data_IF_641778453734
#
_entry.id   IF_641778453734
#
_cell.length_a   1.000
_cell.length_b   1.000
_cell.length_c   1.000
_cell.angle_alpha   90.00
_cell.angle_beta   90.00
_cell.angle_gamma   90.00
#
_symmetry.space_group_name_H-M   'P 1'
#
loop_
_entity.id
_entity.type
_entity.pdbx_description
1 polymer ?
#
# COMPACT_ATOMS: atom_id res chain seq x y z
N UNK A 1 30.72 2.51 -2.58
CA UNK A 1 29.31 3.16 -3.17
C UNK A 1 28.58 2.75 -1.44
N UNK A 2 28.20 3.64 -0.95
CA UNK A 2 27.44 4.19 0.23
C UNK A 2 25.93 3.67 -0.58
N UNK A 3 25.40 2.09 0.76
CA UNK A 3 24.33 2.03 0.28
C UNK A 3 23.57 2.68 1.22
N UNK A 4 22.81 3.24 0.69
CA UNK A 4 22.06 4.31 2.11
C UNK A 4 21.11 3.40 2.78
N UNK A 5 21.51 2.81 3.73
CA UNK A 5 20.92 2.31 4.53
C UNK A 5 19.53 2.70 5.49
N UNK A 6 19.32 3.66 4.91
CA UNK A 6 17.85 4.35 5.97
C UNK A 6 16.84 4.52 4.49
N UNK A 7 15.40 4.22 5.10
CA UNK A 7 14.26 4.42 3.87
C UNK A 7 13.23 5.04 4.96
N UNK A 8 12.45 6.17 4.39
CA UNK A 8 11.48 6.36 4.66
C UNK A 8 10.45 6.00 3.75
N UNK A 9 9.01 5.85 3.84
CA UNK A 9 7.64 4.90 3.36
C UNK A 9 6.59 5.89 3.26
N UNK A 10 6.19 6.09 2.46
CA UNK A 10 4.83 6.91 2.42
C UNK A 10 4.20 6.33 1.47
N UNK A 11 2.92 6.04 1.96
CA UNK A 11 1.92 5.26 1.08
C UNK A 11 0.39 6.40 1.05
N UNK A 12 -0.09 6.38 0.11
CA UNK A 12 -1.46 6.65 -0.90
C UNK A 12 -2.37 5.63 -0.72
N UNK A 13 -3.20 4.97 0.57
CA UNK A 13 -3.57 3.96 0.42
C UNK A 13 -4.99 3.97 -0.65
N UNK A 14 -5.23 5.13 -0.75
CA UNK A 14 -6.28 4.77 -1.61
C UNK A 14 -6.41 5.00 -2.80
N UNK A 15 -5.40 5.72 -3.46
CA UNK A 15 -4.75 5.48 -5.00
C UNK A 15 -4.03 3.66 -4.93
N UNK A 16 -3.45 3.44 -4.02
CA UNK A 16 -2.77 2.07 -4.14
C UNK A 16 -4.34 0.73 -3.99
N UNK A 17 -4.92 1.17 -3.32
CA UNK A 17 -6.36 0.27 -3.19
C UNK A 17 -7.20 0.28 -4.78
N UNK A 18 -7.22 1.72 -5.28
CA UNK A 18 -8.23 1.88 -6.14
C UNK A 18 -7.54 1.05 -7.41
N UNK A 19 -6.28 1.67 -7.63
CA UNK A 19 -5.56 0.72 -9.04
C UNK A 19 -4.92 -0.17 -8.70
N UNK A 20 -4.95 -0.96 -7.79
CA UNK A 20 -4.65 -2.42 -7.32
C UNK A 20 -6.11 -3.26 -7.59
N UNK A 21 -7.29 -3.15 -7.65
CA UNK A 21 -8.56 -3.53 -8.03
C UNK A 21 -8.60 -3.59 -9.47
N UNK A 22 -8.22 -2.76 -10.29
CA UNK A 22 -7.81 -2.85 -11.81
C UNK A 22 -6.63 -3.67 -12.10
N UNK A 23 -5.53 -3.78 -11.79
CA UNK A 23 -4.20 -4.45 -11.97
C UNK A 23 -4.56 -5.93 -11.67
N UNK A 24 -5.05 -6.42 -10.04
CA UNK A 24 -5.10 -7.40 -10.25
C UNK A 24 -6.28 -8.09 -10.88
N UNK A 25 -7.46 -7.13 -10.94
CA UNK A 25 -8.58 -7.72 -11.84
C UNK A 25 -8.28 -8.29 -13.07
N UNK A 26 -7.40 -6.97 -13.77
CA UNK A 26 -6.98 -7.69 -15.01
C UNK A 26 -5.96 -8.54 -15.18
N UNK A 27 -4.78 -8.75 -13.92
CA UNK A 27 -3.82 -9.87 -14.44
C UNK A 27 -4.40 -11.86 -14.03
N UNK A 28 -5.51 -11.24 -13.29
CA UNK A 28 -6.11 -12.28 -12.92
C UNK A 28 -7.42 -12.64 -13.54
N UNK A 29 -8.07 -11.42 -14.23
CA UNK A 29 -9.34 -12.04 -15.16
C UNK A 29 -10.61 -12.00 -13.75
N UNK A 30 -10.41 -11.31 -12.84
CA UNK A 30 -11.34 -11.72 -11.76
C UNK A 30 -12.42 -10.44 -11.61
N UNK A 31 -13.33 -10.71 -11.41
CA UNK A 31 -14.86 -9.41 -11.36
C UNK A 31 -15.66 -9.20 -12.68
N UNK A 32 -16.33 -8.53 -12.52
CA UNK A 32 -17.19 -7.92 -13.69
C UNK A 32 -15.87 -6.68 -14.58
N UNK A 33 -16.71 -6.83 -15.83
CA UNK A 33 -15.73 -5.65 -16.89
C UNK A 33 -16.86 -4.41 -16.23
N UNK A 34 -16.23 -3.24 -15.44
CA UNK A 34 -16.89 -2.60 -14.57
C UNK A 34 -17.03 -1.17 -15.77
N UNK A 35 -17.54 -0.48 -15.37
CA UNK A 35 -17.62 1.22 -16.55
C UNK A 35 -16.95 2.04 -14.88
N UNK A 36 -16.27 2.03 -13.82
CA UNK A 36 -15.90 2.91 -12.80
C UNK A 36 -14.94 3.08 -13.87
N UNK A 37 -14.62 4.62 -13.21
CA UNK A 37 -13.48 6.04 -13.58
C UNK A 37 -13.82 5.79 -15.05
N UNK A 38 -14.66 5.49 -16.59
CA UNK A 38 -14.49 5.14 -17.66
C UNK A 38 -13.81 4.33 -17.89
N UNK A 39 -13.32 3.55 -17.19
CA UNK A 39 -11.91 2.39 -17.68
C UNK A 39 -13.19 1.24 -17.89
N UNK A 40 -12.86 0.84 -18.98
CA UNK A 40 -13.46 -0.69 -19.69
C UNK A 40 -12.70 -1.79 -19.29
N UNK A 41 -12.40 -2.08 -17.84
CA UNK A 41 -11.97 -3.22 -17.64
C UNK A 41 -12.69 -3.94 -16.38
N UNK A 42 -11.24 -5.31 -16.02
CA UNK A 42 -12.09 -6.13 -14.96
C UNK A 42 -11.63 -5.23 -13.80
N UNK A 43 -12.87 -5.49 -12.47
CA UNK A 43 -12.60 -5.05 -11.43
C UNK A 43 -12.71 -5.94 -9.99
N UNK A 44 -12.25 -5.90 -9.00
CA UNK A 44 -11.58 -7.34 -8.41
C UNK A 44 -12.22 -6.00 -7.18
N UNK A 45 -12.84 -6.02 -7.03
CA UNK A 45 -13.45 -5.32 -5.46
C UNK A 45 -13.28 -5.57 -4.28
N UNK A 46 -13.58 -6.87 -4.65
CA UNK A 46 -12.70 -8.04 -2.41
C UNK A 46 -11.21 -7.52 -2.24
N UNK A 47 -10.51 -6.92 -3.26
CA UNK A 47 -8.97 -6.81 -2.76
C UNK A 47 -8.80 -5.71 -1.43
N UNK A 48 -7.87 -6.89 -0.89
CA UNK A 48 -6.95 -6.05 0.42
C UNK A 48 -6.12 -6.29 -0.24
N UNK A 49 -5.23 -5.12 0.48
CA UNK A 49 -3.87 -5.29 0.27
C UNK A 49 -2.96 -5.38 2.12
N UNK A 50 -1.92 -6.53 1.87
CA UNK A 50 -1.75 -7.04 3.42
C UNK A 50 -0.34 -5.82 3.48
N UNK A 51 -0.33 -4.71 4.22
CA UNK A 51 0.68 -3.43 4.21
C UNK A 51 1.86 -3.94 4.90
N UNK A 52 1.51 -4.77 6.05
CA UNK A 52 3.01 -5.72 6.82
C UNK A 52 3.66 -5.74 5.10
N UNK A 53 3.28 -6.96 4.45
CA UNK A 53 4.34 -7.64 3.07
C UNK A 53 4.61 -6.55 1.97
N UNK A 54 3.52 -5.18 1.84
CA UNK A 54 4.19 -4.14 1.46
C UNK A 54 5.32 -3.89 2.21
N UNK A 55 5.17 -3.12 3.11
CA UNK A 55 6.53 -2.39 3.92
C UNK A 55 7.41 -3.45 4.15
N UNK A 56 7.70 -4.68 4.15
CA UNK A 56 8.84 -5.54 4.47
C UNK A 56 9.41 -5.64 2.99
N UNK A 57 8.50 -5.75 2.16
CA UNK A 57 9.01 -5.34 0.08
C UNK A 57 9.71 -4.11 -0.37
N UNK A 58 8.99 -3.45 0.44
CA UNK A 58 9.58 -2.13 0.23
C UNK A 58 11.36 -1.71 0.48
N UNK A 59 10.93 -1.93 2.25
CA UNK A 59 11.91 -1.97 3.13
C UNK A 59 13.36 -3.06 2.80
N UNK A 60 13.08 -4.31 2.62
CA UNK A 60 14.21 -4.99 2.32
C UNK A 60 15.27 -5.22 3.62
N UNK A 61 16.10 -5.21 3.18
CA UNK A 61 17.96 -4.88 4.49
C UNK A 61 17.65 -3.97 4.33
N UNK A 62 17.00 -2.75 4.61
CA UNK A 62 17.56 -1.28 4.84
C UNK A 62 16.29 -1.24 6.62
N UNK A 63 17.10 0.02 7.26
CA UNK A 63 16.61 0.28 8.51
C UNK A 63 15.37 1.54 8.26
N UNK A 64 14.21 1.53 8.73
CA UNK A 64 13.08 2.22 8.94
C UNK A 64 14.05 3.73 9.05
N UNK A 65 13.84 4.79 8.34
CA UNK A 65 14.17 6.28 8.79
C UNK A 65 12.70 6.82 9.72
N UNK A 66 11.83 6.35 9.97
CA UNK A 66 10.80 6.47 10.61
C UNK A 66 9.83 5.16 10.61
N UNK A 67 8.84 5.81 11.25
CA UNK A 67 7.32 5.26 10.67
C UNK A 67 6.97 5.29 10.08
N UNK A 68 6.46 4.03 8.47
CA UNK A 68 5.71 4.03 7.81
C UNK A 68 4.67 5.09 7.75
N UNK A 69 4.45 5.80 6.56
CA UNK A 69 3.18 6.93 6.86
C UNK A 69 2.29 6.83 5.61
N UNK A 70 0.96 6.23 6.52
CA UNK A 70 0.27 5.97 5.48
C UNK A 70 -1.40 7.31 5.57
N UNK A 71 -1.71 7.27 4.00
CA UNK A 71 -2.56 8.42 3.80
C UNK A 71 -4.09 7.63 3.14
N UNK A 72 -5.19 7.92 3.83
CA UNK A 72 -6.50 7.38 2.98
C UNK A 72 -7.17 7.90 3.46
N UNK A 73 -8.35 7.32 2.86
CA UNK A 73 -10.11 7.19 3.37
C UNK A 73 -10.93 7.08 4.57
N UNK A 74 -11.47 7.50 5.39
CA UNK A 74 -11.80 7.02 6.71
C UNK A 74 -12.47 6.03 6.26
N UNK A 75 -12.25 4.57 6.50
CA UNK A 75 -13.31 3.10 6.25
C UNK A 75 -14.44 3.20 6.87
N UNK A 76 -15.32 2.54 6.64
CA UNK A 76 -16.51 2.70 7.67
C UNK A 76 -16.53 1.91 8.76
N UNK A 77 -17.34 2.50 9.78
CA UNK A 77 -17.47 3.13 11.25
C UNK A 77 -16.84 1.88 12.23
N UNK A 78 -17.05 0.55 11.72
CA UNK A 78 -16.85 -0.50 11.82
C UNK A 78 -15.42 -1.39 11.38
N UNK A 79 -14.74 -0.35 11.20
CA UNK A 79 -13.39 -1.24 10.31
C UNK A 79 -12.35 -0.83 11.03
N UNK A 80 -12.02 -1.84 11.62
CA UNK A 80 -10.53 -1.90 12.58
C UNK A 80 -9.20 -1.85 11.94
N UNK A 81 -9.20 -1.77 10.42
CA UNK A 81 -7.88 -1.73 9.63
C UNK A 81 -6.84 -1.04 10.13
N UNK A 82 -6.70 0.94 10.63
CA UNK A 82 -6.18 1.74 10.48
C UNK A 82 -5.63 1.35 12.15
N UNK A 83 -6.33 0.99 13.26
CA UNK A 83 -6.01 0.65 14.55
C UNK A 83 -5.26 -0.65 14.48
N UNK A 84 -5.21 -1.39 13.64
CA UNK A 84 -4.37 -2.66 13.38
C UNK A 84 -2.69 -2.04 12.68
N UNK A 85 -3.14 -1.32 11.74
CA UNK A 85 -1.67 -0.59 11.39
C UNK A 85 -1.18 0.53 12.39
N UNK A 86 -1.61 0.91 13.36
CA UNK A 86 -1.00 1.75 14.08
C UNK A 86 -0.14 1.04 15.14
N UNK A 87 -1.18 -0.61 15.50
CA UNK A 87 -0.68 -1.51 16.34
C UNK A 87 0.98 -2.27 15.71
N UNK A 88 1.04 -2.27 14.20
CA UNK A 88 1.91 -2.48 13.83
C UNK A 88 2.88 -1.45 13.62
N UNK A 89 2.74 -0.25 13.86
CA UNK A 89 3.84 0.85 14.19
C UNK A 89 4.04 1.86 13.16
N UNK A 90 2.76 1.89 12.74
CA UNK A 90 2.50 2.70 11.14
C UNK A 90 2.17 4.09 11.64
N UNK A 91 2.38 5.45 11.00
CA UNK A 91 1.55 6.54 11.36
C UNK A 91 0.71 6.53 10.49
N UNK A 92 -0.71 7.06 10.85
CA UNK A 92 -1.95 7.10 9.81
C UNK A 92 -2.38 8.02 10.05
N UNK A 93 -2.96 8.73 8.42
CA UNK A 93 -3.66 9.93 8.39
C UNK A 93 -5.11 9.39 8.28
N UNK A 94 -6.07 10.15 8.19
CA UNK A 94 -7.05 9.52 7.61
C UNK A 94 -7.97 10.81 7.24
N UNK A 95 -8.67 10.53 6.31
CA UNK A 95 -9.58 12.24 5.78
C UNK A 95 -11.08 11.96 5.42
N UNK A 96 -11.61 12.48 5.93
CA UNK A 96 -13.34 11.99 5.09
C UNK A 96 -13.39 12.27 3.66
N UNK A 97 -14.09 11.31 3.41
CA UNK A 97 -14.62 11.66 1.57
C UNK A 97 -15.72 12.73 1.72
N UNK A 98 -15.80 13.57 0.66
CA UNK A 98 -16.90 14.56 0.39
C UNK A 98 -17.88 14.31 0.08
N UNK A 99 -19.47 14.76 -0.39
CA UNK A 99 -20.23 14.23 -0.60
C UNK A 99 -20.49 13.85 -2.43
N UNK A 100 -19.63 14.26 -3.07
CA UNK A 100 -19.07 13.50 -4.23
C UNK A 100 -18.30 12.26 -4.35
N UNK A 101 -17.95 11.77 -3.39
CA UNK A 101 -17.22 10.24 -2.87
C UNK A 101 -15.45 10.92 -3.47
N UNK A 102 -15.31 12.10 -3.15
CA UNK A 102 -13.59 12.72 -4.29
C UNK A 102 -13.24 12.86 -2.38
N UNK A 103 -12.43 12.72 -2.62
CA UNK A 103 -11.30 12.71 -1.16
C UNK A 103 -10.51 13.77 -1.51
N UNK A 104 -10.74 14.43 -0.34
CA UNK A 104 -9.47 16.02 0.10
C UNK A 104 -8.63 15.74 0.58
N UNK A 105 -7.28 16.38 0.64
CA UNK A 105 -5.76 16.58 1.16
C UNK A 105 -5.37 15.66 1.15
N UNK A 106 -6.22 14.14 0.84
CA UNK A 106 -4.86 13.11 0.90
C UNK A 106 -3.45 13.06 0.43
N UNK A 107 -3.39 13.80 -1.01
CA UNK A 107 -2.00 14.12 -1.86
C UNK A 107 -1.62 14.53 -0.94
N UNK A 108 -1.96 16.03 -0.61
CA UNK A 108 -1.57 17.42 0.58
C UNK A 108 -0.66 16.69 1.75
N UNK A 109 -1.15 15.93 2.16
CA UNK A 109 -0.60 15.59 3.43
C UNK A 109 0.53 14.64 3.57
N UNK A 110 0.22 13.82 2.57
CA UNK A 110 1.57 12.63 2.08
C UNK A 110 2.80 13.88 1.75
N UNK A 111 2.67 14.42 0.63
CA UNK A 111 3.26 15.42 0.30
C UNK A 111 4.05 16.39 1.29
N UNK A 112 3.12 16.74 2.37
CA UNK A 112 3.96 17.16 3.44
C UNK A 112 4.49 16.57 4.61
N UNK A 113 4.28 15.27 4.46
CA UNK A 113 5.32 14.75 5.48
C UNK A 113 6.16 14.51 5.07
N UNK A 114 6.14 13.83 3.58
CA UNK A 114 7.38 13.88 2.60
C UNK A 114 8.71 15.05 2.72
N UNK A 115 8.22 16.01 2.36
CA UNK A 115 8.96 17.09 2.31
C UNK A 115 9.16 17.84 3.87
N UNK A 116 8.67 17.42 4.85
CA UNK A 116 9.70 17.50 5.74
C UNK A 116 10.60 16.73 6.23
N UNK A 117 10.48 15.21 5.31
CA UNK A 117 11.83 14.30 5.63
C UNK A 117 12.82 14.86 4.58
N UNK A 118 12.47 15.43 3.46
CA UNK A 118 13.33 15.92 2.12
C UNK A 118 14.31 16.99 3.16
N UNK A 119 13.95 17.84 3.88
CA UNK A 119 14.08 19.61 4.12
C UNK A 119 15.07 18.64 5.49
N UNK A 120 15.08 17.99 6.22
CA UNK A 120 16.12 17.45 7.38
C UNK A 120 17.51 16.91 7.22
N UNK A 121 17.28 16.47 5.78
CA UNK A 121 19.51 16.59 4.69
C UNK A 121 19.52 15.28 5.35
N UNK A 122 18.95 14.80 5.75
CA UNK A 122 19.61 13.13 6.14
C UNK A 122 19.94 12.26 4.58
N UNK A 123 20.81 11.67 4.05
CA UNK A 123 20.88 10.54 2.99
C UNK A 123 19.98 9.48 3.46
N UNK A 124 19.13 9.21 2.67
CA UNK A 124 17.99 8.35 2.64
C UNK A 124 16.94 7.87 1.90
N UNK A 125 16.73 6.89 1.33
CA UNK A 125 16.00 6.54 0.26
C UNK A 125 14.42 7.21 1.07
N UNK A 126 13.69 7.59 -0.43
CA UNK A 126 12.01 8.02 -0.26
C UNK A 126 11.29 7.04 -0.99
N UNK A 127 10.61 5.99 -0.71
CA UNK A 127 9.60 5.14 -0.98
C UNK A 127 8.33 5.79 -0.93
N UNK A 128 7.81 6.17 -1.96
CA UNK A 128 6.49 6.31 -2.50
C UNK A 128 5.83 5.45 -3.06
N UNK A 129 4.59 4.93 -2.63
CA UNK A 129 3.79 3.88 -3.14
C UNK A 129 2.53 5.03 -3.04
N UNK A 130 1.90 5.12 -4.67
CA UNK A 130 1.16 5.83 -5.14
C UNK A 130 1.17 5.90 -7.02
N UNK A 131 -0.42 5.99 -7.15
CA UNK A 131 -0.32 5.76 -8.80
C UNK A 131 -0.82 6.80 -9.34
N UNK A 132 -0.42 8.59 -8.44
CA UNK A 132 -0.97 9.36 -8.76
C UNK A 132 0.77 10.46 -9.11
N UNK A 133 0.30 11.38 -10.73
CA UNK A 133 1.76 11.96 -10.88
C UNK A 133 1.46 13.24 -10.50
N UNK A 134 0.53 13.75 -9.74
CA UNK A 134 0.52 14.84 -8.83
C UNK A 134 1.51 15.40 -7.67
N UNK A 135 2.15 13.95 -7.10
CA UNK A 135 3.83 13.69 -6.64
C UNK A 135 4.98 14.09 -7.32
N UNK A 136 4.52 14.52 -8.64
CA UNK A 136 6.21 14.61 -9.10
C UNK A 136 7.10 16.09 -8.92
N UNK A 137 6.63 17.17 -8.27
CA UNK A 137 6.84 17.74 -7.55
C UNK A 137 7.94 17.53 -6.67
N UNK A 138 7.49 16.66 -5.77
CA UNK A 138 8.11 16.12 -4.37
C UNK A 138 9.04 15.21 -4.22
N UNK A 139 8.90 14.33 -5.80
CA UNK A 139 10.13 13.61 -6.21
C UNK A 139 11.19 14.29 -6.84
N UNK A 140 11.12 15.55 -7.57
CA UNK A 140 11.73 16.40 -8.03
C UNK A 140 12.81 17.25 -6.95
N UNK A 141 12.28 17.59 -5.47
CA UNK A 141 12.48 17.93 -4.61
C UNK A 141 13.23 16.66 -3.63
N UNK A 142 12.83 15.89 -3.97
CA UNK A 142 13.58 14.88 -2.93
C UNK A 142 15.17 14.31 -3.54
N UNK A 143 15.07 14.42 -5.28
CA UNK A 143 16.33 14.28 -5.84
C UNK A 143 17.16 15.25 -5.70
N UNK A 144 16.48 16.46 -5.35
CA UNK A 144 17.35 17.82 -5.07
C UNK A 144 18.57 17.81 -4.05
N UNK A 145 17.56 17.30 -2.76
CA UNK A 145 17.95 17.38 -1.55
C UNK A 145 19.08 16.11 -0.96
N UNK A 146 19.14 15.24 -1.99
CA UNK A 146 19.96 14.41 -1.51
C UNK A 146 19.37 13.12 -0.57
N UNK A 147 18.14 12.99 -0.66
CA UNK A 147 18.08 11.53 -0.29
C UNK A 147 17.79 10.49 -1.73
N UNK A 148 17.74 11.31 -2.37
CA UNK A 148 18.36 10.44 -3.40
C UNK A 148 19.96 11.20 -4.31
N UNK A 149 20.43 11.44 -3.84
CA UNK A 149 21.89 12.11 -4.23
C UNK A 149 22.80 11.36 -4.66
N UNK A 150 22.94 9.77 -4.08
CA UNK A 150 23.37 8.85 -4.33
C UNK A 150 23.53 7.95 -5.34
N UNK A 151 22.26 8.73 -6.04
CA UNK A 151 21.17 7.17 -6.86
C UNK A 151 20.41 8.61 -7.81
N UNK A 152 21.25 9.52 -8.15
CA UNK A 152 20.53 10.56 -8.92
C UNK A 152 20.43 10.31 -10.54
N UNK A 153 20.96 8.81 -10.92
CA UNK A 153 20.66 8.00 -12.03
C UNK A 153 19.41 7.24 -11.67
N UNK A 154 18.71 7.02 -11.16
CA UNK A 154 17.78 5.75 -10.81
C UNK A 154 16.85 5.92 -9.73
N UNK A 155 15.69 7.09 -10.09
CA UNK A 155 14.90 7.05 -9.47
C UNK A 155 13.86 5.58 -9.78
N UNK A 156 13.90 4.34 -9.35
CA UNK A 156 13.29 2.56 -9.57
C UNK A 156 12.20 2.89 -9.49
N UNK A 157 11.44 3.05 -10.93
CA UNK A 157 9.53 2.55 -10.80
C UNK A 157 9.87 1.07 -10.57
N UNK A 158 8.99 0.63 -9.74
CA UNK A 158 8.66 -0.56 -9.14
C UNK A 158 7.08 -0.87 -9.29
N UNK A 159 6.88 -1.09 -10.60
CA UNK A 159 5.51 -1.84 -10.72
C UNK A 159 5.11 -2.70 -9.69
N UNK A 160 3.79 -2.77 -8.87
CA UNK A 160 3.45 -4.07 -7.87
C UNK A 160 2.83 -4.53 -8.47
N UNK A 161 2.49 -4.78 -9.63
CA UNK A 161 1.97 -5.43 -10.79
C UNK A 161 2.95 -7.03 -10.96
N UNK A 162 4.69 -7.35 -10.50
CA UNK A 162 5.53 -8.29 -10.53
C UNK A 162 5.12 -9.17 -9.02
N UNK A 163 4.44 -8.05 -7.82
CA UNK A 163 4.76 -8.62 -6.35
C UNK A 163 3.22 -8.92 -6.06
N UNK A 164 1.90 -8.47 -6.43
CA UNK A 164 0.59 -8.69 -6.21
C UNK A 164 0.57 -9.86 -5.37
N UNK A 165 0.64 -11.01 -5.91
CA UNK A 165 0.41 -11.91 -5.31
C UNK A 165 0.87 -11.97 -3.78
N UNK A 166 2.05 -11.37 -3.35
CA UNK A 166 2.50 -11.66 -2.12
C UNK A 166 1.95 -10.44 -1.31
N UNK A 167 1.97 -9.57 -1.97
CA UNK A 167 1.01 -7.69 -1.02
C UNK A 167 -0.04 -7.91 -1.36
N UNK A 168 -1.12 -8.42 -1.59
CA UNK A 168 -2.06 -8.42 -1.91
C UNK A 168 -3.18 -10.15 -1.86
N UNK A 169 -4.38 -10.11 -1.51
CA UNK A 169 -5.23 -11.54 -1.25
C UNK A 169 -6.56 -10.71 -1.63
N UNK A 170 -7.61 -11.54 -1.77
CA UNK A 170 -8.84 -11.11 -1.64
C UNK A 170 -10.26 -12.74 -1.78
N UNK A 171 -10.83 -12.11 -0.80
CA UNK A 171 -12.04 -13.31 -0.92
C UNK A 171 -12.58 -13.15 -2.33
N UNK A 172 -12.32 -14.84 -2.71
CA UNK A 172 -13.45 -15.15 -4.16
C UNK A 172 -14.60 -14.70 -4.17
N UNK A 173 -15.33 -14.56 -5.18
CA UNK A 173 -16.34 -14.36 -5.52
C UNK A 173 -17.14 -15.85 -4.22
N UNK A 174 -17.78 -15.70 -3.05
CA UNK A 174 -18.95 -16.40 -2.43
C UNK A 174 -19.61 -16.55 -3.36
N UNK A 175 -20.18 -17.48 -4.56
CA UNK A 175 -21.61 -17.91 -4.57
C UNK A 175 -21.81 -18.27 -2.65
N UNK A 176 -22.49 -16.92 -2.22
CA UNK A 176 -23.66 -17.28 -1.42
C UNK A 176 -24.58 -18.65 -1.63
N UNK A 177 -24.46 -19.00 -0.12
CA UNK A 177 -24.96 -20.13 -0.08
C UNK A 177 -24.30 -20.49 1.17
N UNK A 178 -23.18 -21.09 1.69
CA UNK A 178 -22.72 -21.71 2.96
C UNK A 178 -21.07 -21.01 3.22
N UNK A 179 -21.62 -19.91 4.58
CA UNK A 179 -20.37 -19.47 5.61
C UNK A 179 -19.66 -20.80 6.03
N UNK A 180 -18.61 -21.68 5.32
CA UNK A 180 -18.38 -22.41 5.83
C UNK A 180 -17.48 -21.66 7.29
N UNK A 181 -17.77 -22.29 8.04
CA UNK A 181 -16.65 -21.62 9.21
C UNK A 181 -15.61 -22.83 9.77
N UNK A 182 -14.30 -22.42 9.27
CA UNK A 182 -13.66 -23.65 9.33
C UNK A 182 -13.24 -23.57 10.93
N UNK A 183 -14.06 -24.30 11.48
CA UNK A 183 -13.37 -24.39 13.22
C UNK A 183 -12.63 -25.57 13.36
N UNK A 184 -11.25 -25.04 13.42
CA UNK A 184 -10.14 -25.73 13.57
C UNK A 184 -9.71 -25.95 15.21
N UNK A 185 -10.03 -27.31 15.80
CA UNK A 185 -10.14 -27.55 16.96
C UNK A 185 -8.94 -28.49 17.37
N UNK A 186 -7.94 -28.42 18.31
CA UNK A 186 -6.71 -28.89 18.94
C UNK A 186 -6.75 -29.87 18.20
N UNK A 187 -7.16 -31.26 18.27
CA UNK A 187 -7.02 -33.10 17.58
C UNK A 187 -6.33 -32.76 16.16
N UNK A 188 -7.09 -31.38 15.61
CA UNK A 188 -6.52 -31.24 14.15
C UNK A 188 -5.35 -30.99 14.18
N UNK A 189 -4.71 -30.07 14.60
CA UNK A 189 -3.22 -29.80 14.38
C UNK A 189 -2.29 -30.92 14.99
N UNK A 190 -2.83 -31.76 15.79
CA UNK A 190 -1.86 -32.93 16.25
C UNK A 190 -1.42 -33.79 15.26
N UNK A 191 -2.32 -34.29 14.21
CA UNK A 191 -2.37 -35.14 13.34
C UNK A 191 -1.65 -34.39 12.01
N UNK A 192 -1.14 -32.78 12.17
CA UNK A 192 -0.90 -32.39 10.99
C UNK A 192 1.02 -32.21 10.51
N UNK A 193 1.36 -32.34 12.60
CA UNK A 193 2.68 -32.54 12.80
C UNK A 193 3.36 -33.73 12.66
N UNK A 194 2.37 -35.12 12.43
CA UNK A 194 3.04 -35.97 12.43
C UNK A 194 3.25 -36.54 10.74
N UNK A 195 2.73 -36.00 10.11
CA UNK A 195 3.05 -35.94 8.67
C UNK A 195 4.06 -34.95 7.81
N UNK A 196 5.33 -34.40 8.85
CA UNK A 196 6.44 -33.68 8.39
C UNK A 196 7.48 -34.59 8.67
#
# INVERSE_FOLDING_TARGET
MASTEKVYIFIDNSNNWIQGKFAVGKLERLGLGSHINKRDSYYFDHLRIEYGCLIEKIQGKRILGDKPFIVGSRPPINDSMWKRFEEQGCEIKVFDRNVENREKKVDQALSRAAYKKIHFKEPAILALVAGDGDYHPMIEEALEYGMSRELKSDAFYMPLDDCYKYIAYGDGLCSVDEVLTLEVTGDSLINWTDKM
#
